data_IF_159738065246
#
_entry.id   IF_159738065246
#
_cell.length_a   1.000
_cell.length_b   1.000
_cell.length_c   1.000
_cell.angle_alpha   90.00
_cell.angle_beta   90.00
_cell.angle_gamma   90.00
#
_symmetry.space_group_name_H-M   'P 1'
#
loop_
_entity.id
_entity.type
_entity.pdbx_description
1 polymer ?
#
# COMPACT_ATOMS: atom_id res chain seq x y z
N UNK A 1 -7.31 -28.43 -27.17
CA UNK A 1 -8.80 -29.83 -27.05
C UNK A 1 -9.18 -29.77 -25.50
N UNK A 2 -10.12 -29.01 -25.12
CA UNK A 2 -10.20 -29.06 -23.63
C UNK A 2 -11.34 -29.17 -23.73
N UNK A 3 -11.47 -30.33 -22.54
CA UNK A 3 -12.88 -31.09 -22.39
C UNK A 3 -14.30 -30.68 -22.22
N UNK A 4 -14.95 -30.27 -23.20
CA UNK A 4 -16.90 -29.59 -23.01
C UNK A 4 -17.40 -30.32 -22.26
N UNK A 5 -16.92 -31.66 -22.31
CA UNK A 5 -18.26 -32.56 -21.14
C UNK A 5 -18.05 -32.51 -20.03
N UNK A 6 -17.27 -31.36 -19.40
CA UNK A 6 -16.80 -31.42 -17.60
C UNK A 6 -17.79 -30.08 -17.75
N UNK A 7 -17.58 -28.99 -18.28
CA UNK A 7 -18.46 -27.52 -18.17
C UNK A 7 -19.76 -27.63 -18.32
N UNK A 8 -20.34 -28.58 -19.25
CA UNK A 8 -22.17 -28.91 -19.28
C UNK A 8 -22.29 -29.68 -18.26
N UNK A 9 -21.81 -30.36 -17.67
CA UNK A 9 -22.14 -31.43 -15.87
C UNK A 9 -21.94 -30.12 -14.82
N UNK A 10 -21.00 -29.08 -14.87
CA UNK A 10 -21.07 -27.69 -13.65
C UNK A 10 -22.15 -27.82 -13.89
N UNK A 11 -22.74 -27.17 -15.02
CA UNK A 11 -23.63 -26.19 -15.25
C UNK A 11 -25.63 -26.77 -15.17
N UNK A 12 -25.47 -27.93 -15.74
CA UNK A 12 -26.50 -28.62 -14.40
C UNK A 12 -26.59 -28.75 -13.25
N UNK A 13 -25.66 -29.02 -12.85
CA UNK A 13 -25.61 -29.18 -11.47
C UNK A 13 -25.83 -27.90 -10.72
N UNK A 14 -25.38 -26.84 -10.72
CA UNK A 14 -25.92 -25.38 -10.60
C UNK A 14 -27.22 -25.00 -10.97
N UNK A 15 -28.28 -25.28 -12.23
CA UNK A 15 -29.33 -25.06 -12.16
C UNK A 15 -30.46 -26.41 -11.18
N UNK A 16 -29.85 -27.42 -10.95
CA UNK A 16 -30.19 -28.21 -10.03
C UNK A 16 -31.09 -27.47 -8.54
N UNK A 17 -29.51 -27.66 -8.11
CA UNK A 17 -29.29 -26.94 -6.97
C UNK A 17 -30.02 -25.59 -6.68
N UNK A 18 -30.39 -24.46 -7.54
CA UNK A 18 -31.16 -23.62 -8.03
C UNK A 18 -32.47 -23.70 -7.63
N UNK A 19 -33.52 -25.06 -7.74
CA UNK A 19 -34.73 -25.34 -7.72
C UNK A 19 -34.96 -26.23 -6.73
N UNK A 20 -33.89 -26.30 -5.74
CA UNK A 20 -34.01 -26.97 -4.78
C UNK A 20 -34.46 -26.19 -3.31
N UNK A 21 -33.90 -25.02 -3.82
CA UNK A 21 -33.76 -23.52 -2.94
C UNK A 21 -35.34 -22.88 -2.53
N UNK A 22 -36.04 -23.30 -3.77
CA UNK A 22 -37.65 -22.61 -3.70
C UNK A 22 -38.48 -23.41 -2.78
N UNK A 23 -37.73 -24.72 -2.54
CA UNK A 23 -39.23 -25.55 -1.66
C UNK A 23 -39.13 -25.65 -0.41
N UNK A 24 -37.92 -24.36 0.36
CA UNK A 24 -37.95 -24.85 1.55
C UNK A 24 -38.59 -24.08 2.71
N UNK A 25 -39.38 -23.11 2.49
CA UNK A 25 -40.11 -22.26 2.73
C UNK A 25 -41.44 -22.69 3.70
N UNK A 26 -41.77 -23.46 4.30
CA UNK A 26 -42.47 -23.43 5.98
C UNK A 26 -42.03 -23.22 7.05
N UNK A 27 -43.11 -22.41 8.13
CA UNK A 27 -43.23 -21.51 9.09
C UNK A 27 -42.85 -23.34 9.60
N UNK A 28 -41.75 -23.28 10.65
CA UNK A 28 -41.26 -23.98 11.72
C UNK A 28 -42.17 -23.22 12.57
N UNK A 29 -42.92 -23.48 13.30
CA UNK A 29 -43.33 -23.15 15.07
C UNK A 29 -41.97 -22.65 15.72
N UNK A 30 -42.15 -21.59 16.31
CA UNK A 30 -41.25 -20.60 17.04
C UNK A 30 -41.28 -21.35 18.24
N UNK A 31 -40.12 -22.18 19.01
CA UNK A 31 -39.56 -22.77 20.37
C UNK A 31 -39.15 -21.51 20.76
N UNK A 32 -39.51 -20.76 22.04
CA UNK A 32 -38.76 -19.61 22.81
C UNK A 32 -37.28 -20.92 23.36
N UNK A 33 -36.49 -20.28 22.38
CA UNK A 33 -35.27 -19.91 22.67
C UNK A 33 -34.60 -19.84 24.06
N UNK A 34 -34.40 -20.54 24.95
CA UNK A 34 -33.83 -20.29 26.29
C UNK A 34 -32.79 -19.08 26.37
N UNK A 35 -32.45 -18.07 26.36
CA UNK A 35 -31.13 -16.77 26.14
C UNK A 35 -30.16 -17.74 27.25
N UNK A 36 -29.06 -18.46 26.48
CA UNK A 36 -28.02 -18.76 26.96
C UNK A 36 -27.43 -17.69 28.19
N UNK A 37 -26.96 -17.94 29.21
CA UNK A 37 -26.40 -17.46 30.46
C UNK A 37 -25.06 -16.80 29.83
N UNK A 38 -24.57 -15.64 30.02
CA UNK A 38 -23.65 -14.90 29.64
C UNK A 38 -21.97 -15.61 30.07
N UNK A 39 -21.97 -16.78 28.90
CA UNK A 39 -20.76 -17.26 29.12
C UNK A 39 -19.61 -16.45 28.86
N UNK A 40 -18.88 -15.75 29.35
CA UNK A 40 -17.89 -14.54 29.09
C UNK A 40 -17.12 -14.97 27.73
N UNK A 41 -17.36 -14.07 27.01
CA UNK A 41 -16.77 -14.55 25.53
C UNK A 41 -15.64 -14.54 25.09
N UNK A 42 -14.48 -15.78 25.26
CA UNK A 42 -13.76 -16.04 25.07
C UNK A 42 -13.58 -14.68 24.28
N UNK A 43 -12.09 -13.50 24.26
CA UNK A 43 -12.13 -12.81 23.39
C UNK A 43 -11.48 -13.33 21.67
N UNK A 44 -11.84 -12.90 21.28
CA UNK A 44 -12.05 -13.60 19.26
C UNK A 44 -10.04 -13.28 19.62
N UNK A 45 -9.62 -14.44 19.56
CA UNK A 45 -8.15 -14.99 19.04
C UNK A 45 -7.51 -13.88 18.59
N UNK A 46 -8.26 -13.39 17.19
CA UNK A 46 -7.85 -12.18 16.36
C UNK A 46 -7.39 -10.76 17.18
N UNK A 47 -8.08 -10.55 17.93
CA UNK A 47 -7.79 -9.16 18.97
C UNK A 47 -6.79 -9.54 20.02
N UNK A 48 -5.85 -10.88 20.34
CA UNK A 48 -5.02 -11.04 21.30
C UNK A 48 -3.48 -10.52 20.60
N UNK A 49 -2.88 -10.07 21.60
CA UNK A 49 -1.59 -8.94 21.56
C UNK A 49 -0.79 -10.28 20.68
N UNK A 50 -0.15 -10.40 20.00
CA UNK A 50 0.81 -10.76 19.40
C UNK A 50 2.21 -10.83 20.65
N UNK A 51 2.77 -12.09 21.51
CA UNK A 51 3.74 -11.82 22.55
C UNK A 51 5.37 -12.02 21.92
N UNK A 52 6.17 -10.91 22.15
CA UNK A 52 7.82 -10.96 21.38
C UNK A 52 7.74 -12.60 21.87
N UNK A 53 8.59 -12.50 20.44
CA UNK A 53 9.34 -13.94 20.71
C UNK A 53 10.75 -13.50 21.14
N UNK A 54 10.88 -13.84 22.62
CA UNK A 54 12.24 -13.55 23.29
C UNK A 54 12.78 -14.41 22.71
N UNK A 55 14.65 -14.31 22.78
CA UNK A 55 15.58 -14.51 22.18
C UNK A 55 15.33 -16.02 22.81
N UNK A 56 15.34 -17.40 22.52
CA UNK A 56 15.54 -18.33 22.97
C UNK A 56 17.42 -18.37 22.47
N UNK A 57 18.11 -18.57 24.10
CA UNK A 57 19.36 -18.53 23.23
C UNK A 57 20.38 -20.45 22.64
N UNK A 58 19.12 -20.39 22.71
CA UNK A 58 19.71 -22.04 21.66
C UNK A 58 19.87 -21.92 19.67
N UNK A 59 19.34 -20.53 19.44
CA UNK A 59 18.73 -20.11 17.41
C UNK A 59 19.95 -19.00 17.72
N UNK A 60 20.94 -19.76 17.13
CA UNK A 60 21.72 -18.26 16.16
C UNK A 60 21.07 -16.97 15.82
N UNK A 61 21.54 -15.40 16.09
CA UNK A 61 20.65 -14.27 16.08
C UNK A 61 21.04 -14.92 14.17
N UNK A 62 19.83 -14.42 13.55
CA UNK A 62 19.71 -14.24 11.89
C UNK A 62 20.31 -12.91 11.67
N UNK A 63 21.41 -12.84 10.70
CA UNK A 63 22.33 -11.57 10.35
C UNK A 63 21.63 -10.88 8.85
N UNK A 64 21.16 -10.00 9.03
CA UNK A 64 20.10 -9.11 8.20
C UNK A 64 21.37 -8.07 7.47
N UNK A 65 21.19 -8.17 6.25
CA UNK A 65 21.76 -6.89 5.40
C UNK A 65 20.79 -6.07 5.05
N UNK A 66 20.94 -4.80 4.59
CA UNK A 66 20.00 -3.37 4.41
C UNK A 66 19.02 -4.09 3.18
N UNK A 67 19.57 -4.91 2.21
CA UNK A 67 18.94 -5.23 1.27
C UNK A 67 17.81 -6.64 1.67
N UNK A 68 18.35 -7.64 2.19
CA UNK A 68 17.26 -8.43 3.25
C UNK A 68 16.28 -7.55 4.09
N UNK A 69 16.96 -6.43 4.52
CA UNK A 69 15.60 -6.04 5.28
C UNK A 69 14.68 -5.31 4.34
N UNK A 70 14.84 -4.68 3.09
CA UNK A 70 14.14 -3.97 2.67
C UNK A 70 12.87 -4.86 1.69
N UNK A 71 13.83 -6.68 1.67
CA UNK A 71 12.83 -7.81 0.67
C UNK A 71 11.88 -8.18 1.85
N UNK A 72 12.41 -8.12 3.10
CA UNK A 72 11.36 -8.83 4.06
C UNK A 72 10.52 -7.77 4.50
N UNK A 73 10.88 -6.21 4.60
CA UNK A 73 9.60 -5.27 4.65
C UNK A 73 8.89 -5.13 3.66
N UNK A 74 8.93 -5.74 1.95
CA UNK A 74 7.45 -5.53 1.51
C UNK A 74 7.09 -6.54 1.13
N UNK A 75 7.10 -8.22 2.05
CA UNK A 75 6.51 -9.12 2.70
C UNK A 75 5.24 -8.50 3.18
N UNK A 76 5.40 -7.45 4.36
CA UNK A 76 4.83 -7.56 5.73
C UNK A 76 5.00 -6.31 5.49
N UNK A 77 4.93 -5.27 5.27
CA UNK A 77 4.23 -3.86 5.32
C UNK A 77 3.11 -3.69 4.81
N UNK A 78 2.19 -3.42 5.18
CA UNK A 78 0.77 -3.08 4.62
C UNK A 78 0.34 -2.11 3.80
N UNK A 79 1.40 -1.16 3.81
CA UNK A 79 0.93 0.11 2.86
C UNK A 79 1.52 -0.72 1.58
N UNK A 80 2.02 -0.81 1.07
CA UNK A 80 2.80 -1.48 0.09
C UNK A 80 2.37 -2.53 -0.41
N UNK A 81 1.80 -3.43 0.31
CA UNK A 81 1.37 -4.88 0.35
C UNK A 81 -0.72 -4.30 -0.59
N UNK A 82 -1.29 -3.21 -0.16
CA UNK A 82 -2.26 -2.45 -0.20
C UNK A 82 -2.17 -1.32 -1.50
N UNK A 83 -0.90 -1.14 -1.95
CA UNK A 83 -0.83 -0.26 -2.87
C UNK A 83 -0.54 -1.07 -4.07
N UNK A 84 -0.21 -2.39 -3.97
CA UNK A 84 0.21 -3.64 -4.97
C UNK A 84 -1.39 -4.12 -5.31
N UNK A 85 -2.30 -4.04 -4.01
CA UNK A 85 -3.52 -4.83 -4.03
C UNK A 85 -4.07 -3.98 -5.22
N UNK A 86 -4.08 -2.55 -4.87
CA UNK A 86 -4.83 -1.32 -5.50
C UNK A 86 -4.59 -1.37 -7.05
N UNK A 87 -3.17 -2.07 -7.31
CA UNK A 87 -2.55 -2.12 -8.95
C UNK A 87 -3.31 -3.15 -9.89
N UNK A 88 -3.41 -4.34 -8.96
CA UNK A 88 -3.79 -5.24 -9.59
C UNK A 88 -5.47 -5.46 -9.39
N UNK A 89 -6.04 -4.53 -8.80
CA UNK A 89 -7.65 -4.41 -8.85
C UNK A 89 -7.63 -3.24 -10.21
N UNK A 90 -7.01 -2.65 -10.26
CA UNK A 90 -6.57 -1.45 -11.26
C UNK A 90 -6.59 -1.97 -12.83
N UNK A 91 -5.70 -3.25 -12.65
CA UNK A 91 -5.77 -4.52 -13.66
C UNK A 91 -6.80 -4.66 -13.84
N UNK A 92 -7.49 -5.63 -13.58
CA UNK A 92 -8.69 -6.31 -13.37
C UNK A 92 -9.85 -5.51 -14.23
N UNK A 93 -9.75 -4.44 -13.72
CA UNK A 93 -10.84 -3.36 -13.88
C UNK A 93 -10.70 -2.69 -15.60
N UNK A 94 -9.04 -3.11 -15.82
CA UNK A 94 -8.93 -2.85 -16.93
C UNK A 94 -9.47 -4.08 -18.34
N UNK A 95 -8.94 -5.20 -17.03
CA UNK A 95 -9.93 -6.35 -18.44
C UNK A 95 -11.37 -6.33 -18.40
N UNK A 96 -12.13 -6.15 -17.58
CA UNK A 96 -13.20 -5.60 -17.05
C UNK A 96 -14.06 -4.81 -18.56
N UNK A 97 -13.30 -3.75 -18.58
CA UNK A 97 -13.67 -3.03 -19.51
C UNK A 97 -13.34 -3.32 -20.93
N UNK A 98 -12.17 -4.10 -21.12
CA UNK A 98 -12.46 -4.18 -22.64
C UNK A 98 -13.13 -5.91 -22.28
N UNK A 99 -13.37 -6.56 -21.79
CA UNK A 99 -14.51 -7.60 -21.90
C UNK A 99 -16.14 -6.96 -22.29
N UNK A 100 -16.06 -5.74 -21.54
CA UNK A 100 -17.33 -5.15 -21.55
C UNK A 100 -17.64 -4.56 -23.34
N UNK A 101 -16.85 -4.46 -23.98
CA UNK A 101 -17.03 -4.30 -25.43
C UNK A 101 -17.43 -5.58 -25.99
N UNK A 102 -17.13 -7.01 -25.69
CA UNK A 102 -18.04 -8.07 -26.07
C UNK A 102 -18.81 -8.39 -25.70
N UNK A 103 -20.03 -8.91 -26.88
CA UNK A 103 -21.22 -9.85 -26.91
C UNK A 103 -21.43 -10.63 -25.23
N UNK A 104 -22.50 -9.89 -24.59
CA UNK A 104 -23.14 -10.94 -23.29
C UNK A 104 -24.02 -11.73 -23.48
N UNK A 105 -23.35 -13.00 -22.83
CA UNK A 105 -24.30 -13.83 -23.36
C UNK A 105 -25.05 -14.29 -21.69
N UNK A 106 -26.77 -13.96 -22.01
CA UNK A 106 -27.06 -14.22 -20.55
C UNK A 106 -28.58 -15.28 -20.40
N UNK A 107 -28.78 -16.21 -19.69
CA UNK A 107 -30.48 -16.82 -19.26
C UNK A 107 -31.50 -15.73 -18.22
N UNK A 108 -32.56 -15.98 -19.05
CA UNK A 108 -33.58 -15.31 -18.11
C UNK A 108 -35.08 -16.08 -18.51
N UNK A 109 -34.96 -16.17 -16.92
CA UNK A 109 -36.55 -16.71 -16.70
C UNK A 109 -37.57 -16.06 -16.06
N UNK A 110 -38.64 -16.14 -16.73
CA UNK A 110 -39.34 -14.59 -16.07
C UNK A 110 -41.17 -15.92 -16.10
N UNK A 111 -42.28 -15.41 -15.46
CA UNK A 111 -43.56 -15.93 -15.19
C UNK A 111 -43.58 -14.51 -15.29
N UNK A 112 -44.76 -14.24 -16.64
CA UNK A 112 -45.71 -13.15 -16.27
C UNK A 112 -47.61 -13.70 -15.95
N UNK A 113 -48.02 -13.34 -14.83
CA UNK A 113 -49.17 -13.69 -14.89
C UNK A 113 -49.97 -12.38 -14.57
N UNK A 114 -51.17 -12.32 -15.31
CA UNK A 114 -52.26 -10.89 -14.88
C UNK A 114 -53.39 -11.57 -14.74
N UNK A 115 -54.12 -10.65 -13.95
CA UNK A 115 -55.55 -11.10 -13.34
C UNK A 115 -56.29 -10.69 -14.05
N UNK A 116 -57.14 -11.62 -14.67
CA UNK A 116 -58.51 -11.01 -15.66
C UNK A 116 -59.61 -9.91 -14.91
N UNK A 117 -59.43 -8.66 -15.71
CA UNK A 117 -60.29 -8.00 -15.00
C UNK A 117 -61.82 -8.30 -15.39
N UNK A 118 -61.99 -9.02 -16.51
CA UNK A 118 -63.64 -9.45 -16.48
C UNK A 118 -64.03 -8.04 -17.82
N UNK A 119 -65.29 -8.39 -17.98
CA UNK A 119 -65.78 -7.55 -18.83
C UNK A 119 -66.79 -6.62 -18.26
N UNK A 120 -65.78 -4.95 -18.23
CA UNK A 120 -66.52 -4.09 -17.66
C UNK A 120 -66.90 -3.17 -18.07
N UNK A 121 -67.66 -2.32 -18.02
CA UNK A 121 -68.29 -1.11 -18.97
C UNK A 121 -67.41 0.18 -19.31
N UNK A 122 -66.22 0.05 -18.21
CA UNK A 122 -64.99 1.18 -17.75
C UNK A 122 -64.10 1.04 -18.17
N UNK A 123 -63.70 0.22 -19.11
CA UNK A 123 -62.52 0.49 -19.72
C UNK A 123 -61.20 -1.14 -18.66
N UNK A 124 -60.45 -1.52 -19.59
CA UNK A 124 -59.03 -2.74 -18.47
C UNK A 124 -58.31 -1.94 -18.00
N UNK A 125 -58.08 -2.32 -16.63
CA UNK A 125 -56.73 -1.90 -16.54
C UNK A 125 -55.70 -1.96 -16.78
N UNK A 126 -55.12 -3.47 -17.55
CA UNK A 126 -54.13 -4.03 -18.71
C UNK A 126 -54.79 -4.69 -19.38
N UNK A 127 -53.95 -4.38 -20.44
CA UNK A 127 -54.06 -4.64 -21.99
C UNK A 127 -54.47 -6.11 -22.31
N UNK A 128 -53.70 -7.09 -21.36
CA UNK A 128 -53.51 -8.54 -21.99
C UNK A 128 -54.14 -9.13 -20.13
N UNK A 129 -55.57 -9.22 -20.67
CA UNK A 129 -56.30 -10.10 -19.15
C UNK A 129 -55.79 -11.07 -19.29
N UNK A 130 -56.02 -12.00 -18.05
CA UNK A 130 -55.65 -13.36 -17.74
C UNK A 130 -54.93 -13.90 -18.42
N UNK A 131 -53.89 -13.29 -18.81
CA UNK A 131 -52.84 -14.03 -19.33
C UNK A 131 -51.55 -14.59 -18.16
N UNK A 132 -51.40 -15.97 -18.62
CA UNK A 132 -50.14 -16.41 -17.98
C UNK A 132 -48.83 -16.68 -19.01
N UNK A 133 -47.77 -16.10 -19.09
CA UNK A 133 -46.81 -15.94 -19.90
C UNK A 133 -45.67 -16.36 -19.21
N UNK A 134 -45.13 -17.94 -19.85
CA UNK A 134 -43.60 -18.30 -19.27
C UNK A 134 -42.72 -18.15 -20.21
N UNK A 135 -41.67 -17.10 -20.13
CA UNK A 135 -40.69 -16.64 -20.79
C UNK A 135 -39.44 -17.36 -20.29
N UNK A 136 -38.46 -18.74 -20.97
CA UNK A 136 -37.44 -18.76 -20.66
C UNK A 136 -36.10 -18.60 -22.18
N UNK A 137 -35.09 -17.71 -21.70
CA UNK A 137 -34.59 -17.42 -23.02
C UNK A 137 -33.04 -17.19 -23.11
N UNK A 138 -32.04 -17.95 -23.69
CA UNK A 138 -31.01 -17.18 -24.00
C UNK A 138 -30.71 -15.53 -24.35
N UNK A 139 -30.07 -14.75 -24.03
CA UNK A 139 -30.11 -13.61 -24.67
C UNK A 139 -28.51 -13.20 -25.21
N UNK A 140 -28.29 -13.14 -25.80
CA UNK A 140 -27.35 -12.50 -26.55
C UNK A 140 -27.52 -10.66 -26.74
N UNK A 141 -26.62 -9.68 -26.21
CA UNK A 141 -26.64 -8.65 -25.87
C UNK A 141 -25.48 -8.05 -26.32
N UNK A 142 -25.10 -7.30 -27.37
CA UNK A 142 -24.24 -6.52 -27.75
C UNK A 142 -24.95 -4.85 -27.64
N UNK A 143 -23.78 -4.28 -26.97
CA UNK A 143 -23.72 -2.63 -27.36
C UNK A 143 -22.94 -2.03 -28.22
N UNK A 144 -23.42 -1.40 -28.66
CA UNK A 144 -22.88 -0.15 -29.81
C UNK A 144 -23.14 0.69 -29.81
N UNK A 145 -21.73 1.29 -28.69
CA UNK A 145 -21.91 3.02 -28.16
C UNK A 145 -21.08 3.43 -28.76
N UNK A 146 -20.50 4.62 -28.88
CA UNK A 146 -19.71 5.48 -29.57
C UNK A 146 -18.75 5.61 -28.70
N UNK A 147 -18.81 5.04 -27.30
CA UNK A 147 -17.99 5.04 -26.10
C UNK A 147 -16.63 3.69 -26.77
N UNK A 148 -17.73 2.98 -27.03
CA UNK A 148 -17.41 1.31 -27.22
C UNK A 148 -16.08 1.48 -28.62
N UNK A 149 -16.75 1.99 -29.65
CA UNK A 149 -15.97 2.48 -30.98
C UNK A 149 -14.77 3.13 -30.70
N UNK A 150 -14.90 4.01 -29.77
CA UNK A 150 -13.79 5.20 -29.24
C UNK A 150 -12.85 4.60 -28.73
N UNK A 151 -12.92 3.09 -27.82
CA UNK A 151 -12.72 2.44 -26.65
C UNK A 151 -11.73 3.39 -25.45
N UNK A 152 -13.41 4.58 -25.11
CA UNK A 152 -12.79 5.33 -24.12
C UNK A 152 -12.64 4.48 -23.16
N UNK A 153 -13.67 3.91 -22.85
CA UNK A 153 -13.41 3.08 -21.28
C UNK A 153 -12.14 2.26 -21.47
N UNK A 154 -12.06 1.26 -21.56
CA UNK A 154 -10.85 0.89 -22.15
C UNK A 154 -9.45 1.65 -21.55
N UNK A 155 -9.46 3.00 -22.55
CA UNK A 155 -8.09 3.71 -22.43
C UNK A 155 -8.27 4.60 -20.91
N UNK A 156 -9.65 4.62 -20.57
CA UNK A 156 -9.51 5.18 -19.69
C UNK A 156 -9.37 4.19 -18.27
N UNK A 157 -9.84 2.78 -18.25
CA UNK A 157 -9.24 1.80 -17.36
C UNK A 157 -7.86 1.68 -17.26
N UNK A 158 -7.08 1.74 -18.43
CA UNK A 158 -5.51 1.74 -18.64
C UNK A 158 -4.72 2.81 -18.27
N UNK A 159 -5.31 4.02 -18.54
CA UNK A 159 -4.69 5.05 -17.27
C UNK A 159 -4.74 5.24 -16.01
N UNK A 160 -5.75 4.78 -15.50
CA UNK A 160 -5.71 4.41 -14.06
C UNK A 160 -5.53 3.05 -13.70
N UNK A 161 -4.91 2.38 -14.44
CA UNK A 161 -4.21 1.24 -14.29
C UNK A 161 -2.54 1.29 -14.25
N UNK A 162 -2.33 2.60 -14.94
CA UNK A 162 -1.19 3.00 -14.75
C UNK A 162 -0.84 4.08 -13.94
N UNK A 163 -1.68 4.65 -13.31
CA UNK A 163 -1.65 5.49 -11.93
C UNK A 163 -1.40 5.04 -10.90
N UNK A 164 -2.28 3.52 -10.74
CA UNK A 164 -2.19 2.43 -9.79
C UNK A 164 -0.56 1.99 -9.48
N UNK A 165 -0.16 1.66 -10.32
CA UNK A 165 1.28 0.88 -10.91
C UNK A 165 2.54 2.07 -10.13
N UNK A 166 2.16 3.42 -10.90
CA UNK A 166 3.05 4.72 -10.46
C UNK A 166 2.83 4.70 -9.05
N UNK A 167 1.50 4.98 -8.32
CA UNK A 167 1.24 4.62 -6.65
C UNK A 167 2.13 3.78 -5.86
N UNK A 168 2.20 2.22 -6.62
CA UNK A 168 2.37 1.22 -6.04
C UNK A 168 3.99 1.24 -6.28
N UNK A 169 4.55 2.11 -6.82
CA UNK A 169 6.16 2.27 -6.96
C UNK A 169 6.20 3.62 -6.40
N UNK A 170 5.87 4.58 -5.69
CA UNK A 170 5.34 5.80 -5.10
C UNK A 170 5.69 4.90 -3.56
N UNK A 171 5.03 3.89 -2.82
CA UNK A 171 4.55 3.13 -1.97
C UNK A 171 6.04 2.35 -1.65
N UNK A 172 6.50 1.71 -2.64
CA UNK A 172 7.86 0.68 -2.67
C UNK A 172 9.09 1.48 -2.30
N UNK A 173 9.00 2.76 -3.03
CA UNK A 173 10.58 3.48 -2.81
C UNK A 173 10.22 4.41 -0.98
N UNK A 174 8.98 4.93 -1.01
CA UNK A 174 8.69 5.70 0.36
C UNK A 174 9.07 4.26 1.30
N UNK A 175 8.78 3.19 1.81
CA UNK A 175 8.74 1.88 2.11
C UNK A 175 10.73 1.42 2.40
N UNK A 176 11.53 1.51 1.07
CA UNK A 176 13.21 1.60 1.08
C UNK A 176 13.71 2.85 1.97
N UNK A 177 13.12 4.15 1.82
CA UNK A 177 13.49 5.04 2.77
C UNK A 177 13.20 4.68 4.46
N UNK A 178 12.19 4.56 4.58
CA UNK A 178 11.57 4.08 6.20
C UNK A 178 12.65 2.73 6.82
N UNK A 179 12.60 1.99 5.38
CA UNK A 179 13.37 0.80 6.26
C UNK A 179 15.21 1.02 6.14
N UNK A 180 15.72 1.60 5.69
CA UNK A 180 16.60 2.45 5.40
C UNK A 180 17.23 3.13 6.72
N UNK A 181 16.13 3.83 7.07
CA UNK A 181 16.46 4.90 8.34
C UNK A 181 16.38 4.16 9.36
N UNK A 182 15.15 3.03 9.44
CA UNK A 182 15.15 2.12 10.76
C UNK A 182 16.28 1.38 11.11
N UNK A 183 16.77 0.82 9.90
CA UNK A 183 18.43 -0.36 9.84
C UNK A 183 19.50 0.57 10.28
N UNK A 184 19.66 1.59 10.07
CA UNK A 184 21.29 2.77 10.14
C UNK A 184 20.82 3.43 11.36
N UNK A 185 19.21 3.80 12.24
CA UNK A 185 18.57 4.08 13.07
C UNK A 185 19.36 3.19 14.42
N UNK A 186 19.10 1.58 14.31
CA UNK A 186 19.51 0.74 14.82
C UNK A 186 20.90 0.70 14.57
N UNK A 187 21.61 0.69 14.11
CA UNK A 187 23.21 0.44 13.83
C UNK A 187 23.71 1.73 14.97
N UNK A 188 22.99 3.05 14.59
CA UNK A 188 23.36 4.12 15.15
C UNK A 188 23.75 3.77 17.02
N UNK A 189 22.65 3.38 17.24
CA UNK A 189 22.26 2.89 18.69
C UNK A 189 22.57 2.29 19.33
N UNK A 190 23.08 0.88 19.16
CA UNK A 190 24.17 -0.39 19.22
C UNK A 190 25.65 0.89 19.07
N UNK A 191 25.64 1.69 18.21
CA UNK A 191 27.15 2.16 18.30
C UNK A 191 27.11 2.76 19.62
N UNK A 192 26.02 4.01 20.44
CA UNK A 192 25.66 4.55 21.34
C UNK A 192 25.76 3.73 22.67
N UNK A 193 25.16 2.57 22.20
CA UNK A 193 24.92 1.72 23.30
C UNK A 193 26.85 1.20 23.94
N UNK A 194 27.20 0.58 22.73
CA UNK A 194 28.85 0.24 22.85
C UNK A 194 29.73 1.67 23.67
N UNK A 195 29.46 2.96 22.89
CA UNK A 195 30.42 4.29 23.26
C UNK A 195 29.85 4.35 24.87
N UNK A 196 28.50 3.97 24.99
CA UNK A 196 28.69 4.33 26.50
C UNK A 196 28.78 3.05 27.96
N UNK A 197 28.82 2.35 27.34
CA UNK A 197 29.54 1.13 27.97
C UNK A 197 30.53 1.22 28.53
N UNK A 198 31.38 1.78 27.10
CA UNK A 198 32.90 2.06 27.52
C UNK A 198 33.26 3.36 28.18
N UNK A 199 32.62 4.42 28.12
CA UNK A 199 32.32 5.74 28.81
C UNK A 199 32.01 4.98 30.79
N UNK A 200 31.21 4.26 30.68
CA UNK A 200 30.85 3.70 31.74
C UNK A 200 32.06 3.19 32.49
N UNK A 201 32.80 2.26 31.70
CA UNK A 201 34.12 1.68 32.33
C UNK A 201 34.95 2.90 32.56
N UNK A 202 35.54 3.55 31.57
CA UNK A 202 36.34 4.58 31.80
C UNK A 202 35.79 5.16 33.34
N UNK A 203 34.83 5.93 33.22
CA UNK A 203 34.46 7.15 34.20
C UNK A 203 34.59 6.04 35.13
N UNK A 204 34.24 5.09 35.73
CA UNK A 204 34.31 3.81 36.90
C UNK A 204 35.75 4.05 37.26
N UNK A 205 36.97 3.48 36.06
CA UNK A 205 38.45 2.96 36.61
C UNK A 205 38.62 4.57 36.98
N UNK A 206 38.09 5.97 36.53
CA UNK A 206 38.78 7.06 37.22
C UNK A 206 38.11 7.39 38.36
N UNK A 207 36.93 7.18 38.70
CA UNK A 207 36.41 7.36 39.89
C UNK A 207 37.17 6.33 41.24
N UNK A 208 38.23 5.29 40.75
CA UNK A 208 38.36 4.08 41.40
C UNK A 208 40.28 4.76 41.63
N UNK A 209 40.34 5.43 40.93
CA UNK A 209 41.67 5.88 41.01
C UNK A 209 41.77 7.21 41.95
N UNK A 210 40.63 8.21 41.82
CA UNK A 210 40.61 9.50 42.04
C UNK A 210 40.81 8.88 43.54
N UNK A 211 39.32 8.09 44.15
CA UNK A 211 39.32 7.21 45.52
C UNK A 211 40.48 7.13 46.10
N UNK A 212 41.50 6.15 45.38
CA UNK A 212 42.78 5.93 46.01
C UNK A 212 43.96 6.88 46.40
N UNK A 213 43.74 7.87 45.16
CA UNK A 213 44.45 9.05 45.68
C UNK A 213 44.35 10.17 46.50
N UNK A 214 42.82 9.77 46.76
CA UNK A 214 42.78 10.62 48.45
C UNK A 214 43.10 9.75 49.51
N UNK A 215 42.99 8.89 49.15
CA UNK A 215 43.48 8.00 50.34
C UNK A 215 44.72 8.21 50.89
N UNK A 216 45.24 8.06 50.00
CA UNK A 216 46.82 8.87 49.71
C UNK A 216 47.54 10.20 50.31
N UNK A 217 46.58 10.56 50.35
CA UNK A 217 46.58 12.35 50.44
C UNK A 217 46.99 12.85 49.28
N UNK A 218 46.86 12.44 47.81
CA UNK A 218 47.35 12.79 46.72
C UNK A 218 46.26 13.84 46.18
N UNK A 219 44.86 13.52 46.38
CA UNK A 219 44.00 14.17 45.53
C UNK A 219 42.75 14.78 46.83
N UNK A 220 42.31 15.80 46.26
CA UNK A 220 41.38 16.48 47.06
C UNK A 220 40.02 15.88 47.25
N UNK A 221 39.44 15.52 48.15
CA UNK A 221 38.30 15.35 48.34
C UNK A 221 36.57 15.63 46.89
N UNK A 222 37.02 17.05 46.93
CA UNK A 222 36.18 17.43 45.32
C UNK A 222 36.43 16.84 44.25
N UNK A 223 37.77 16.36 43.99
CA UNK A 223 38.05 15.77 42.84
C UNK A 223 37.24 14.12 42.72
N UNK A 224 37.12 13.86 43.99
CA UNK A 224 36.74 12.40 44.23
C UNK A 224 34.81 12.44 44.31
N UNK A 225 34.33 13.55 44.21
CA UNK A 225 32.84 13.96 44.30
C UNK A 225 32.50 14.12 42.98
N UNK A 226 33.55 14.47 42.01
CA UNK A 226 33.28 15.18 40.53
C UNK A 226 33.39 14.17 40.18
N UNK A 227 34.24 12.93 40.32
CA UNK A 227 34.15 11.75 39.16
C UNK A 227 33.52 10.79 39.79
N UNK A 228 32.96 10.92 40.99
CA UNK A 228 31.76 10.17 41.15
C UNK A 228 30.31 10.76 40.92
N UNK A 229 30.16 11.96 40.51
CA UNK A 229 28.84 12.42 39.83
C UNK A 229 29.05 11.92 38.51
N UNK A 230 30.51 11.83 37.58
CA UNK A 230 30.96 11.79 36.27
C UNK A 230 30.06 10.38 36.13
N UNK A 231 30.72 9.05 36.83
CA UNK A 231 30.45 8.13 37.20
C UNK A 231 28.96 7.75 37.28
N UNK A 232 28.08 8.17 37.75
CA UNK A 232 26.64 8.15 38.46
C UNK A 232 25.82 8.64 36.77
N UNK A 233 26.57 9.33 35.95
CA UNK A 233 25.81 10.42 34.67
C UNK A 233 26.48 9.06 33.72
N UNK A 234 27.46 8.82 33.18
CA UNK A 234 27.70 8.00 32.57
C UNK A 234 26.97 6.62 32.96
N UNK A 235 26.55 6.47 34.32
CA UNK A 235 26.07 4.87 34.56
C UNK A 235 24.45 5.14 33.60
N UNK A 236 23.96 6.61 34.02
CA UNK A 236 22.33 6.88 33.89
C UNK A 236 22.47 6.90 32.04
N UNK A 237 23.51 6.73 31.53
CA UNK A 237 23.73 7.35 29.85
C UNK A 237 23.58 5.99 29.29
N UNK A 238 24.48 4.85 29.93
CA UNK A 238 24.44 3.31 29.53
C UNK A 238 22.96 2.83 29.31
N UNK A 239 22.26 3.24 30.27
CA UNK A 239 20.84 2.59 30.72
C UNK A 239 19.87 3.39 29.80
N UNK A 240 19.97 4.24 29.22
CA UNK A 240 19.29 5.19 28.41
C UNK A 240 19.67 4.47 27.01
N UNK A 241 20.80 4.56 26.88
CA UNK A 241 21.65 3.71 25.41
C UNK A 241 21.15 2.38 25.40
N UNK A 242 20.99 1.91 26.27
CA UNK A 242 20.15 0.30 26.43
C UNK A 242 18.86 0.30 25.80
N UNK A 243 18.23 1.11 26.72
CA UNK A 243 16.53 1.64 25.98
C UNK A 243 16.91 1.68 24.88
N UNK A 244 17.30 2.88 24.43
CA UNK A 244 17.16 3.41 23.02
C UNK A 244 17.83 2.28 22.01
N UNK A 245 18.50 1.33 22.10
CA UNK A 245 18.91 0.53 21.51
C UNK A 245 17.68 -0.68 21.10
N UNK A 246 17.17 -1.30 22.60
CA UNK A 246 16.01 -2.64 22.45
C UNK A 246 14.85 -1.33 21.61
N UNK A 247 14.56 -0.44 21.99
CA UNK A 247 13.52 0.17 21.13
C UNK A 247 13.48 0.60 19.29
N UNK A 248 14.96 1.12 18.87
CA UNK A 248 14.79 0.66 17.39
C UNK A 248 15.13 -0.60 17.12
N UNK A 249 15.71 -1.82 18.01
CA UNK A 249 15.14 -3.08 17.66
C UNK A 249 14.06 -3.73 17.48
N UNK A 250 13.11 -2.97 18.28
CA UNK A 250 11.59 -3.56 18.35
C UNK A 250 10.70 -2.55 16.79
N UNK A 251 11.89 -1.33 16.52
CA UNK A 251 10.96 -0.41 15.32
C UNK A 251 11.07 -1.40 14.38
N UNK A 252 12.27 -1.72 14.06
CA UNK A 252 13.04 -2.83 12.98
C UNK A 252 12.16 -3.82 12.27
N UNK A 253 12.08 -4.44 13.47
CA UNK A 253 11.23 -5.96 14.08
C UNK A 253 10.22 -6.06 13.76
N UNK A 254 9.14 -5.16 14.17
CA UNK A 254 7.82 -4.89 13.43
C UNK A 254 7.88 -4.87 11.69
N UNK A 255 8.48 -4.23 11.45
CA UNK A 255 8.29 -4.01 9.82
C UNK A 255 9.17 -5.24 9.18
N UNK A 256 9.79 -6.15 9.96
CA UNK A 256 10.84 -7.00 9.19
C UNK A 256 9.72 -8.11 9.30
N UNK A 257 8.93 -9.02 10.54
CA UNK A 257 8.80 -9.87 10.79
C UNK A 257 7.01 -9.75 11.21
N UNK A 258 6.72 -10.66 10.53
CA UNK A 258 5.21 -10.64 10.49
C UNK A 258 4.61 -10.98 12.08
N UNK A 259 5.99 -12.01 13.05
CA UNK A 259 5.50 -12.03 14.36
C UNK A 259 7.09 -10.88 14.68
N UNK A 260 6.67 -10.58 16.19
CA UNK A 260 8.04 -9.52 16.88
C UNK A 260 9.25 -10.71 17.21
N UNK A 261 10.02 -10.79 16.29
CA UNK A 261 11.19 -11.61 15.89
C UNK A 261 12.55 -10.24 16.95
N UNK A 262 12.62 -10.25 17.70
CA UNK A 262 13.82 -9.86 18.65
C UNK A 262 15.29 -10.23 18.31
N UNK A 263 15.70 -11.71 17.92
CA UNK A 263 16.88 -12.09 17.75
C UNK A 263 16.94 -12.27 16.02
N UNK A 264 17.78 -11.09 15.79
CA UNK A 264 18.46 -10.55 14.62
C UNK A 264 19.38 -9.71 15.15
N UNK A 265 20.55 -9.75 14.19
CA UNK A 265 21.44 -8.55 14.10
C UNK A 265 21.80 -7.91 12.53
N UNK A 266 22.27 -6.68 12.83
CA UNK A 266 22.27 -5.94 11.10
C UNK A 266 23.84 -5.84 11.05
N UNK A 267 24.46 -6.19 10.02
CA UNK A 267 25.55 -5.34 9.18
C UNK A 267 25.58 -4.00 9.53
N UNK A 268 26.61 -3.46 9.99
CA UNK A 268 27.63 -2.50 10.21
C UNK A 268 28.19 -1.78 9.15
N UNK A 269 27.53 -1.10 7.92
CA UNK A 269 28.00 -0.68 6.72
C UNK A 269 27.94 0.98 6.68
N UNK A 270 27.92 1.41 7.87
CA UNK A 270 27.31 2.78 7.91
C UNK A 270 28.72 3.72 7.37
N UNK A 271 29.95 3.00 7.81
CA UNK A 271 30.89 4.03 7.10
C UNK A 271 31.34 3.39 5.50
N UNK A 272 30.68 3.07 4.86
CA UNK A 272 31.05 2.91 3.56
C UNK A 272 30.87 3.32 2.66
N UNK A 273 31.78 4.21 2.30
CA UNK A 273 31.74 5.57 1.23
C UNK A 273 30.95 5.30 -0.11
N UNK A 274 29.69 5.98 0.02
CA UNK A 274 28.76 6.08 -1.43
C UNK A 274 29.24 7.49 -1.89
N UNK A 275 29.37 7.04 -3.37
CA UNK A 275 29.53 8.91 -4.65
C UNK A 275 28.16 9.17 -4.09
N UNK A 276 27.98 10.51 -4.36
CA UNK A 276 26.62 11.40 -4.86
C UNK A 276 27.14 11.94 -6.05
N UNK A 277 26.12 11.49 -7.18
CA UNK A 277 26.76 11.44 -8.24
C UNK A 277 26.54 13.38 -8.73
N UNK A 278 26.77 13.54 -10.28
CA UNK A 278 26.58 15.24 -10.06
C UNK A 278 24.77 15.53 -10.51
N UNK A 279 25.04 16.41 -9.91
CA UNK A 279 23.22 17.15 -10.29
C UNK A 279 22.73 16.83 -11.42
N UNK A 280 23.25 16.82 -12.59
CA UNK A 280 22.74 16.69 -13.51
C UNK A 280 22.35 15.79 -14.24
N UNK A 281 23.00 14.71 -13.79
CA UNK A 281 22.65 13.21 -14.20
C UNK A 281 21.64 12.83 -13.32
N UNK A 282 21.47 13.61 -11.92
CA UNK A 282 20.44 13.27 -10.89
C UNK A 282 19.14 13.60 -11.78
N UNK A 283 19.31 14.82 -11.78
CA UNK A 283 18.62 15.83 -12.63
C UNK A 283 17.45 15.00 -13.60
N UNK A 284 18.59 14.52 -14.63
CA UNK A 284 17.54 13.54 -15.56
C UNK A 284 17.43 12.06 -15.67
N UNK A 285 17.58 11.64 -14.51
CA UNK A 285 17.50 10.16 -14.03
C UNK A 285 15.53 11.03 -13.36
N UNK A 286 15.54 12.24 -12.48
CA UNK A 286 13.93 12.65 -12.21
C UNK A 286 13.42 12.96 -12.96
N UNK A 287 13.57 13.18 -14.24
CA UNK A 287 12.62 13.38 -15.23
C UNK A 287 12.01 12.10 -15.61
N UNK A 288 13.04 11.18 -16.28
CA UNK A 288 12.71 9.85 -16.76
C UNK A 288 11.87 8.88 -15.74
N UNK A 289 12.21 9.17 -14.66
CA UNK A 289 11.69 8.06 -13.82
C UNK A 289 10.94 8.23 -12.71
N UNK A 290 10.92 9.73 -12.11
CA UNK A 290 9.81 9.68 -11.16
C UNK A 290 8.44 9.49 -11.43
N UNK A 291 8.09 8.50 -10.27
CA UNK A 291 6.68 7.99 -10.29
C UNK A 291 5.81 8.96 -9.99
N UNK A 292 5.71 10.33 -9.23
CA UNK A 292 4.48 11.40 -9.38
C UNK A 292 4.32 12.00 -9.79
N UNK A 293 5.83 12.30 -11.42
CA UNK A 293 5.26 12.56 -12.44
C UNK A 293 5.09 12.04 -13.51
N UNK A 294 4.96 10.57 -13.39
CA UNK A 294 4.35 9.66 -13.86
C UNK A 294 2.62 9.77 -13.62
N UNK A 295 2.18 9.43 -12.42
CA UNK A 295 0.83 9.87 -12.14
C UNK A 295 0.05 11.26 -12.75
N UNK A 296 0.81 12.10 -12.23
CA UNK A 296 0.52 13.39 -12.86
C UNK A 296 0.45 13.11 -14.09
N UNK A 297 0.76 12.48 -15.45
CA UNK A 297 1.24 12.78 -16.83
C UNK A 297 -0.24 11.66 -16.76
N UNK A 298 -0.64 10.89 -16.64
CA UNK A 298 -1.45 9.52 -16.56
C UNK A 298 -2.65 10.18 -16.17
N UNK A 299 -2.70 10.97 -15.08
CA UNK A 299 -4.36 12.02 -14.83
C UNK A 299 -4.73 12.67 -15.88
N UNK A 300 -3.42 13.69 -16.30
CA UNK A 300 -4.13 14.28 -17.11
C UNK A 300 -4.67 13.72 -18.66
N UNK A 301 -3.76 12.59 -19.19
CA UNK A 301 -4.48 11.20 -19.87
C UNK A 301 -5.49 11.25 -19.78
N UNK A 302 -6.03 10.65 -18.29
CA UNK A 302 -7.74 10.25 -18.20
C UNK A 302 -8.34 11.71 -18.38
N UNK A 303 -7.84 12.63 -17.83
CA UNK A 303 -8.81 14.05 -18.23
C UNK A 303 -9.39 14.06 -19.61
N UNK A 304 -8.27 14.05 -20.50
CA UNK A 304 -8.49 13.91 -21.79
C UNK A 304 -9.51 12.91 -22.29
N UNK A 305 -9.44 11.99 -22.08
CA UNK A 305 -10.42 10.85 -22.06
C UNK A 305 -11.99 11.00 -21.75
N UNK A 306 -12.07 11.53 -20.47
CA UNK A 306 -13.18 11.93 -19.68
C UNK A 306 -13.60 13.35 -20.74
N UNK A 307 -13.07 13.89 -21.48
CA UNK A 307 -13.33 15.07 -22.11
C UNK A 307 -13.88 13.73 -23.55
N UNK A 308 -13.30 13.08 -24.10
CA UNK A 308 -13.49 12.80 -25.01
C UNK A 308 -15.20 11.74 -24.72
N UNK A 309 -14.92 10.83 -23.70
CA UNK A 309 -15.99 10.33 -23.33
C UNK A 309 -17.45 11.26 -23.63
N UNK A 310 -17.14 12.40 -22.81
CA UNK A 310 -18.21 13.68 -22.31
C UNK A 310 -18.74 14.52 -23.71
N UNK A 311 -17.81 13.75 -24.86
CA UNK A 311 -18.07 14.22 -26.49
C UNK A 311 -18.84 13.11 -27.16
N UNK A 312 -18.73 12.08 -26.85
CA UNK A 312 -19.38 10.89 -27.59
C UNK A 312 -20.34 10.62 -26.91
N UNK A 313 -20.76 11.22 -25.50
CA UNK A 313 -22.36 10.64 -24.70
C UNK A 313 -23.24 12.01 -25.95
N UNK A 314 -23.02 12.72 -26.71
CA UNK A 314 -24.04 13.18 -27.91
C UNK A 314 -24.09 12.32 -28.89
N UNK A 315 -23.65 11.43 -29.00
CA UNK A 315 -24.07 10.70 -30.25
C UNK A 315 -24.46 9.16 -30.18
N UNK A 316 -25.27 8.80 -30.86
CA UNK A 316 -26.41 7.75 -30.58
C UNK A 316 -25.88 6.90 -30.28
N UNK A 317 -26.49 5.68 -29.77
CA UNK A 317 -26.31 4.43 -29.16
C UNK A 317 -27.07 3.48 -29.70
N UNK A 318 -26.93 2.37 -30.25
CA UNK A 318 -27.42 1.27 -31.14
C UNK A 318 -27.40 -0.21 -30.30
N UNK A 319 -28.29 -0.65 -29.49
CA UNK A 319 -28.39 -2.03 -29.42
C UNK A 319 -28.63 -3.31 -30.04
N UNK A 320 -28.42 -4.39 -29.69
CA UNK A 320 -28.72 -5.41 -30.39
C UNK A 320 -28.69 -6.80 -29.59
N UNK A 321 -29.99 -7.21 -29.49
CA UNK A 321 -30.33 -8.34 -28.60
C UNK A 321 -31.10 -9.51 -29.76
N UNK A 322 -30.72 -10.39 -29.65
CA UNK A 322 -30.59 -11.96 -29.70
C UNK A 322 -31.19 -13.13 -28.76
N UNK A 323 -32.73 -12.83 -29.01
CA UNK A 323 -33.40 -13.80 -27.98
C UNK A 323 -33.78 -15.12 -28.65
N UNK A 324 -33.40 -16.45 -27.63
CA UNK A 324 -33.41 -17.62 -28.39
C UNK A 324 -33.79 -18.48 -27.07
N UNK A 325 -35.38 -18.68 -27.37
CA UNK A 325 -36.17 -19.78 -26.34
C UNK A 325 -37.48 -19.81 -25.99
N UNK A 326 -37.96 -20.11 -25.29
CA UNK A 326 -39.84 -20.24 -25.02
C UNK A 326 -39.95 -19.10 -24.68
N UNK A 327 -41.31 -18.42 -25.43
CA UNK A 327 -42.44 -17.60 -24.65
C UNK A 327 -43.74 -18.05 -24.67
N UNK A 328 -44.62 -18.94 -24.18
CA UNK A 328 -45.37 -19.40 -24.30
C UNK A 328 -46.53 -19.31 -23.22
N UNK A 329 -47.97 -19.73 -23.15
CA UNK A 329 -48.82 -19.65 -21.98
C UNK A 329 -48.64 -21.25 -20.94
N UNK A 330 -47.54 -22.14 -21.83
CA UNK A 330 -47.17 -23.07 -21.02
C UNK A 330 -45.59 -23.29 -21.23
N UNK A 331 -45.11 -23.87 -20.05
CA UNK A 331 -43.99 -24.30 -20.33
C UNK A 331 -43.46 -25.64 -20.72
N UNK A 332 -43.56 -25.81 -22.11
CA UNK A 332 -43.49 -27.08 -23.13
C UNK A 332 -42.71 -26.74 -24.06
N UNK A 333 -42.33 -27.36 -24.81
CA UNK A 333 -41.41 -27.02 -26.30
C UNK A 333 -42.25 -27.03 -27.56
N UNK A 334 -43.82 -27.55 -27.30
CA UNK A 334 -44.84 -27.62 -27.94
C UNK A 334 -46.17 -26.89 -27.27
N UNK A 335 -47.11 -26.11 -28.13
CA UNK A 335 -48.17 -25.47 -27.47
C UNK A 335 -49.08 -26.80 -27.36
N UNK A 336 -49.80 -27.10 -26.58
CA UNK A 336 -50.95 -28.14 -26.59
C UNK A 336 -51.93 -27.99 -27.42
N UNK A 337 -52.36 -27.03 -27.84
CA UNK A 337 -53.07 -26.21 -28.74
C UNK A 337 -52.75 -26.63 -30.37
N UNK A 338 -53.13 -27.10 -31.01
CA UNK A 338 -52.96 -27.29 -32.50
C UNK A 338 -53.32 -25.73 -33.29
N UNK A 339 -52.63 -25.29 -34.06
CA UNK A 339 -52.98 -24.18 -35.16
C UNK A 339 -54.04 -24.41 -36.08
N UNK A 340 -53.94 -25.36 -36.42
CA UNK A 340 -55.13 -26.30 -37.66
C UNK A 340 -54.87 -27.57 -37.40
N UNK A 341 -55.44 -28.47 -38.11
CA UNK A 341 -55.65 -30.17 -38.34
C UNK A 341 -54.47 -30.67 -39.02
N UNK A 342 -53.95 -29.32 -40.29
CA UNK A 342 -52.84 -29.70 -40.81
C UNK A 342 -51.62 -29.95 -40.32
N UNK A 343 -51.38 -28.72 -39.45
CA UNK A 343 -49.75 -28.18 -38.90
C UNK A 343 -49.34 -29.07 -37.55
N UNK A 344 -50.23 -29.46 -37.10
CA UNK A 344 -50.21 -29.79 -35.79
C UNK A 344 -50.03 -28.95 -34.64
N UNK A 345 -49.50 -29.61 -33.71
CA UNK A 345 -48.97 -28.50 -32.29
C UNK A 345 -47.96 -27.76 -32.99
N UNK A 346 -47.90 -26.27 -32.74
CA UNK A 346 -46.84 -24.95 -33.01
C UNK A 346 -45.76 -25.22 -32.07
N UNK A 347 -44.32 -25.26 -32.29
CA UNK A 347 -43.29 -24.87 -31.43
C UNK A 347 -43.36 -23.98 -30.17
N UNK A 348 -42.89 -23.83 -29.02
CA UNK A 348 -43.25 -22.46 -28.34
C UNK A 348 -41.67 -22.48 -28.25
N UNK A 349 -40.52 -22.66 -28.81
CA UNK A 349 -39.00 -21.93 -29.11
C UNK A 349 -39.33 -21.68 -30.53
N UNK A 350 -38.74 -20.44 -29.96
CA UNK A 350 -38.20 -19.40 -31.53
C UNK A 350 -36.99 -18.41 -30.93
N UNK A 351 -37.12 -18.09 -31.35
CA UNK A 351 -35.83 -16.30 -31.59
C UNK A 351 -36.61 -15.32 -31.82
N UNK A 352 -36.26 -14.03 -31.60
CA UNK A 352 -36.62 -12.41 -32.12
C UNK A 352 -35.31 -12.13 -31.61
N UNK A 353 -35.14 -10.96 -32.68
CA UNK A 353 -33.94 -9.99 -32.65
C UNK A 353 -34.73 -8.34 -32.48
N UNK A 354 -34.13 -7.50 -31.72
CA UNK A 354 -34.29 -6.45 -31.27
C UNK A 354 -33.21 -5.71 -31.52
N UNK A 355 -33.44 -4.64 -32.90
CA UNK A 355 -32.43 -3.48 -32.45
C UNK A 355 -33.32 -2.30 -32.25
N UNK A 356 -32.50 -1.70 -31.21
CA UNK A 356 -32.58 -0.65 -30.63
C UNK A 356 -31.42 0.65 -30.72
N UNK A 357 -32.16 1.69 -31.42
CA UNK A 357 -31.29 3.23 -31.96
C UNK A 357 -31.91 4.04 -30.68
N UNK A 358 -31.30 4.77 -29.77
CA UNK A 358 -31.66 6.27 -28.72
C UNK A 358 -30.28 6.86 -28.92
N UNK A 359 -31.28 8.29 -29.37
CA UNK A 359 -30.62 9.37 -29.63
C UNK A 359 -30.97 10.58 -28.90
N UNK A 360 -30.16 10.87 -27.84
CA UNK A 360 -30.71 12.11 -27.12
C UNK A 360 -30.88 13.19 -27.59
N UNK A 361 -31.83 13.47 -27.96
CA UNK A 361 -32.32 14.38 -28.72
C UNK A 361 -32.53 16.14 -27.46
N UNK A 362 -33.08 15.88 -26.46
CA UNK A 362 -33.35 17.10 -25.75
C UNK A 362 -32.80 16.27 -24.18
N UNK A 363 -32.23 16.73 -23.12
CA UNK A 363 -31.67 16.91 -22.02
C UNK A 363 -31.73 17.82 -20.96
N UNK A 364 -32.09 19.08 -21.36
CA UNK A 364 -32.62 20.26 -20.42
C UNK A 364 -30.80 20.77 -20.52
N UNK A 365 -30.31 20.39 -21.30
CA UNK A 365 -28.91 20.70 -20.89
C UNK A 365 -27.46 20.16 -20.30
N UNK A 366 -27.91 18.65 -20.13
CA UNK A 366 -27.62 17.95 -18.82
C UNK A 366 -26.14 17.35 -19.60
N UNK A 367 -25.91 17.16 -20.63
CA UNK A 367 -24.53 16.99 -21.26
C UNK A 367 -23.68 17.85 -21.61
N UNK A 368 -24.43 18.87 -22.13
CA UNK A 368 -23.12 19.99 -21.95
C UNK A 368 -23.16 20.15 -21.12
N UNK A 369 -23.41 20.15 -19.63
CA UNK A 369 -23.03 20.13 -18.47
C UNK A 369 -22.25 19.81 -18.18
N UNK A 370 -22.01 18.17 -18.45
CA UNK A 370 -21.42 17.28 -17.95
C UNK A 370 -19.66 17.76 -19.04
N UNK A 371 -19.99 17.79 -20.17
CA UNK A 371 -19.28 18.40 -20.99
C UNK A 371 -17.67 19.47 -20.32
N UNK A 372 -18.84 20.52 -20.35
CA UNK A 372 -18.39 21.72 -19.11
C UNK A 372 -17.36 21.14 -18.03
N UNK A 373 -17.90 20.50 -17.19
CA UNK A 373 -17.71 19.95 -15.87
C UNK A 373 -16.52 19.41 -16.42
N UNK A 374 -16.02 18.18 -17.94
CA UNK A 374 -15.03 17.41 -17.82
C UNK A 374 -14.06 18.24 -18.23
N UNK A 375 -14.35 19.50 -19.03
CA UNK A 375 -13.57 20.20 -19.40
C UNK A 375 -12.48 21.15 -18.02
N UNK A 376 -13.38 21.63 -17.21
CA UNK A 376 -12.67 22.05 -16.08
C UNK A 376 -11.68 21.03 -15.09
N UNK A 377 -12.41 19.85 -15.68
CA UNK A 377 -11.16 18.68 -14.71
C UNK A 377 -10.00 18.21 -15.48
N UNK A 378 -9.83 18.73 -17.12
CA UNK A 378 -8.80 18.95 -17.40
C UNK A 378 -8.11 19.95 -17.15
N UNK A 379 -9.08 20.89 -17.05
CA UNK A 379 -7.67 22.53 -16.64
C UNK A 379 -7.10 21.91 -15.47
N UNK A 380 -7.66 21.50 -14.57
CA UNK A 380 -7.41 21.49 -13.09
C UNK A 380 -6.13 20.32 -13.05
N UNK A 381 -6.32 19.19 -14.00
CA UNK A 381 -5.44 18.18 -14.49
C UNK A 381 -3.98 18.97 -14.78
N UNK A 382 -4.29 19.63 -15.96
CA UNK A 382 -3.04 20.51 -16.86
C UNK A 382 -2.37 21.33 -15.74
N UNK A 383 -2.91 22.17 -14.68
CA UNK A 383 -2.49 22.50 -13.75
C UNK A 383 -1.67 21.64 -12.63
N UNK A 384 -2.33 21.02 -12.43
CA UNK A 384 -1.50 19.99 -11.60
C UNK A 384 -0.54 19.06 -11.95
N UNK A 385 -0.36 18.83 -13.39
CA UNK A 385 0.96 18.64 -13.92
C UNK A 385 2.11 19.99 -13.84
N UNK A 386 1.26 20.92 -14.15
CA UNK A 386 2.61 22.15 -14.04
C UNK A 386 3.19 22.21 -12.78
N UNK A 387 2.16 21.81 -11.55
CA UNK A 387 2.79 21.79 -10.25
C UNK A 387 3.59 20.75 -10.24
N UNK A 388 3.21 19.67 -10.55
CA UNK A 388 3.90 18.27 -9.81
C UNK A 388 5.01 19.13 -10.74
N UNK A 389 5.50 19.21 -11.64
CA UNK A 389 6.81 19.46 -12.32
C UNK A 389 7.54 20.77 -11.47
N UNK A 390 7.01 21.41 -11.06
CA UNK A 390 7.68 22.54 -10.08
C UNK A 390 7.93 21.65 -8.48
N UNK A 391 7.26 21.28 -8.33
CA UNK A 391 7.33 20.65 -6.95
C UNK A 391 8.12 19.63 -6.56
N UNK A 392 8.47 18.50 -7.87
CA UNK A 392 9.74 17.79 -8.31
C UNK A 392 10.93 18.54 -8.41
N UNK A 393 11.38 19.68 -9.00
CA UNK A 393 12.10 20.44 -8.96
C UNK A 393 12.98 21.40 -7.91
N UNK A 394 12.06 21.54 -7.00
CA UNK A 394 12.06 22.25 -5.73
C UNK A 394 12.73 21.10 -5.14
N UNK A 395 11.94 19.85 -4.26
CA UNK A 395 12.39 18.55 -3.94
C UNK A 395 13.39 17.60 -4.51
N UNK A 396 14.44 18.15 -5.41
CA UNK A 396 15.34 17.49 -6.20
C UNK A 396 16.76 18.31 -5.66
N UNK A 397 16.19 19.46 -6.01
CA UNK A 397 17.68 20.40 -5.41
C UNK A 397 17.33 20.48 -3.90
N UNK A 398 16.56 20.43 -2.66
CA UNK A 398 16.43 20.02 -1.64
C UNK A 398 17.19 18.95 -1.29
N UNK A 399 16.82 17.60 -2.21
CA UNK A 399 17.26 16.20 -1.42
C UNK A 399 18.58 16.21 -2.00
N UNK A 400 19.08 16.96 -2.79
CA UNK A 400 20.48 17.00 -3.67
C UNK A 400 21.51 17.62 -2.20
N UNK A 401 21.07 19.05 -2.58
CA UNK A 401 21.80 19.95 -1.21
C UNK A 401 22.20 19.44 -0.06
N UNK A 402 20.67 18.16 0.54
CA UNK A 402 20.17 18.45 1.96
C UNK A 402 21.94 16.66 1.51
N UNK A 403 21.78 16.00 0.63
CA UNK A 403 22.68 15.38 0.67
C UNK A 403 24.58 15.18 0.49
N UNK A 404 24.54 16.80 -0.49
CA UNK A 404 25.64 17.32 -0.13
C UNK A 404 26.30 17.94 1.31
N UNK A 405 25.00 18.54 1.87
CA UNK A 405 25.62 18.64 2.99
C UNK A 405 26.08 17.90 4.27
N UNK A 406 25.07 16.36 3.98
CA UNK A 406 25.23 15.87 5.12
C UNK A 406 26.69 14.70 5.21
N UNK A 407 26.91 14.45 3.37
CA UNK A 407 28.29 13.97 3.22
C UNK A 407 29.38 15.02 3.86
N UNK A 408 29.47 16.26 3.18
CA UNK A 408 29.88 17.20 3.93
C UNK A 408 30.35 17.00 5.74
N UNK A 409 29.06 17.03 6.34
CA UNK A 409 28.94 17.12 7.57
C UNK A 409 29.76 15.53 7.61
N UNK A 410 29.24 14.55 7.48
CA UNK A 410 30.02 13.04 7.81
C UNK A 410 31.50 13.31 7.40
N UNK A 411 31.94 13.64 6.51
CA UNK A 411 33.30 13.73 6.16
C UNK A 411 34.35 14.67 7.50
N UNK A 412 33.75 16.13 7.99
CA UNK A 412 33.74 16.64 9.40
C UNK A 412 33.59 16.05 10.73
N UNK A 413 32.67 15.28 10.99
CA UNK A 413 32.52 14.71 11.91
C UNK A 413 33.60 13.23 12.58
N UNK A 414 33.69 13.11 11.14
CA UNK A 414 34.68 11.99 11.59
C UNK A 414 35.83 12.17 11.42
N UNK A 415 36.67 13.04 11.08
CA UNK A 415 38.17 14.27 11.55
C UNK A 415 37.85 14.60 12.95
N UNK A 416 36.82 14.90 13.19
CA UNK A 416 36.17 15.37 15.06
C UNK A 416 36.54 14.32 15.99
N UNK A 417 35.61 13.30 15.29
CA UNK A 417 35.93 11.75 16.33
C UNK A 417 37.20 11.52 16.59
N UNK A 418 38.46 11.63 15.45
CA UNK A 418 39.24 10.73 15.26
C UNK A 418 40.43 11.90 16.42
N UNK A 419 40.26 13.19 16.03
CA UNK A 419 41.13 14.27 16.81
C UNK A 419 40.77 14.05 18.43
N UNK A 420 39.53 13.73 19.13
CA UNK A 420 38.75 13.51 20.29
C UNK A 420 39.33 12.74 20.68
N UNK A 421 39.13 11.29 20.41
CA UNK A 421 39.88 10.32 20.70
C UNK A 421 41.48 10.65 20.96
N UNK A 422 41.92 10.99 20.12
CA UNK A 422 43.64 11.14 20.22
C UNK A 422 43.83 12.48 21.40
N UNK A 423 42.59 13.31 21.70
CA UNK A 423 43.20 14.40 22.91
C UNK A 423 42.64 13.74 24.07
N UNK A 424 41.55 12.91 24.38
CA UNK A 424 41.55 11.90 25.22
C UNK A 424 42.48 11.10 25.67
N UNK A 425 43.19 10.53 24.88
CA UNK A 425 44.60 9.94 24.99
C UNK A 425 45.69 10.70 25.92
N UNK A 426 45.98 11.50 25.08
CA UNK A 426 46.91 12.08 25.58
C UNK A 426 46.69 12.86 27.13
N UNK A 427 45.61 13.47 27.37
CA UNK A 427 44.75 14.03 28.30
C UNK A 427 45.06 13.13 29.71
N UNK A 428 44.59 11.57 29.34
CA UNK A 428 44.69 10.47 30.12
C UNK A 428 46.51 10.20 30.55
N UNK A 429 47.30 10.38 29.51
CA UNK A 429 49.07 10.30 29.77
C UNK A 429 49.43 11.60 30.80
N UNK A 430 49.20 12.44 30.30
CA UNK A 430 49.45 13.56 31.14
C UNK A 430 48.91 13.70 32.70
N UNK A 431 47.17 13.31 33.04
CA UNK A 431 47.22 13.04 33.95
C UNK A 431 47.58 12.03 34.88
N UNK A 432 48.10 10.81 34.00
CA UNK A 432 48.82 9.46 34.72
C UNK A 432 50.01 10.02 35.50
N UNK A 433 50.70 10.95 34.32
CA UNK A 433 52.27 11.79 34.57
C UNK A 433 51.88 13.22 36.15
N UNK A 434 50.66 13.17 36.22
CA UNK A 434 50.42 13.90 37.54
C UNK A 434 50.11 15.78 36.83
N UNK A 435 50.62 15.71 35.56
CA UNK A 435 50.27 16.94 35.32
C UNK A 435 49.03 17.61 34.51
N UNK A 436 47.93 17.16 34.39
CA UNK A 436 46.95 17.48 33.95
C UNK A 436 45.93 17.53 35.29
N UNK A 437 44.73 18.22 35.67
CA UNK A 437 44.13 18.28 36.30
C UNK A 437 42.46 17.44 36.09
N UNK A 438 42.16 16.42 36.97
CA UNK A 438 41.02 15.36 36.84
C UNK A 438 39.57 15.89 35.89
N UNK A 439 39.64 17.20 35.99
CA UNK A 439 38.46 17.89 35.21
C UNK A 439 38.78 18.15 34.09
N UNK A 440 39.90 18.26 33.47
CA UNK A 440 40.46 17.75 31.96
C UNK A 440 40.21 16.72 31.17
N UNK A 441 40.01 15.49 32.09
CA UNK A 441 39.65 14.14 31.87
C UNK A 441 38.47 13.96 31.73
N UNK A 442 37.71 14.64 32.93
CA UNK A 442 36.00 14.57 32.20
C UNK A 442 35.74 15.29 31.42
N UNK A 443 36.48 16.29 30.92
CA UNK A 443 35.91 16.93 29.76
C UNK A 443 36.38 16.41 27.77
N UNK A 444 37.35 15.86 28.28
CA UNK A 444 38.23 15.66 26.94
C UNK A 444 37.05 13.95 26.80
N UNK A 445 36.73 13.31 27.65
CA UNK A 445 35.62 12.19 27.96
C UNK A 445 34.47 12.52 26.94
N UNK A 446 33.92 13.53 27.82
CA UNK A 446 32.77 14.30 27.21
C UNK A 446 32.77 14.46 25.49
N UNK A 447 33.69 15.26 25.76
CA UNK A 447 34.14 15.65 23.97
C UNK A 447 34.46 14.57 23.44
N UNK A 448 34.97 12.96 23.54
CA UNK A 448 35.19 11.73 22.92
C UNK A 448 33.50 11.76 22.60
N UNK A 449 32.57 11.24 23.37
CA UNK A 449 31.71 10.80 23.29
C UNK A 449 30.68 11.56 22.51
N UNK A 450 30.44 12.98 23.07
CA UNK A 450 29.59 13.64 21.63
C UNK A 450 30.28 13.42 20.38
N UNK A 451 31.15 13.75 20.00
CA UNK A 451 32.25 14.08 18.96
C UNK A 451 32.18 11.97 18.54
N UNK A 452 31.78 11.25 19.06
CA UNK A 452 31.79 9.84 18.26
C UNK A 452 30.13 9.78 17.84
N UNK A 453 28.85 10.01 19.13
CA UNK A 453 27.88 10.28 18.88
C UNK A 453 27.47 11.52 17.29
N UNK A 454 27.59 12.39 17.28
CA UNK A 454 27.86 13.17 15.90
C UNK A 454 28.43 12.71 14.82
N UNK A 455 29.28 11.97 14.87
CA UNK A 455 29.60 10.96 13.85
C UNK A 455 28.47 10.05 13.56
N UNK A 456 28.23 9.15 13.97
CA UNK A 456 27.39 7.86 13.63
C UNK A 456 26.32 8.80 13.28
N UNK A 457 25.13 9.71 13.81
CA UNK A 457 24.25 10.57 13.69
C UNK A 457 24.34 11.23 12.30
N UNK A 458 25.67 11.76 12.16
CA UNK A 458 25.93 12.21 10.55
C UNK A 458 25.82 11.22 9.51
N UNK A 459 26.48 10.28 9.54
CA UNK A 459 26.59 8.82 8.79
C UNK A 459 25.03 8.63 8.99
N UNK A 460 24.05 8.48 9.33
CA UNK A 460 22.75 8.19 9.55
C UNK A 460 21.77 9.50 8.59
N UNK A 461 22.49 10.48 8.75
CA UNK A 461 21.20 11.74 8.16
C UNK A 461 22.18 11.30 6.48
N UNK A 462 23.39 11.05 6.13
CA UNK A 462 23.72 10.71 4.51
C UNK A 462 23.51 9.73 4.18
N UNK A 463 23.25 8.76 4.98
CA UNK A 463 22.43 7.65 4.34
C UNK A 463 20.99 7.46 4.05
N UNK A 464 20.38 8.81 4.97
CA UNK A 464 19.10 8.69 4.87
C UNK A 464 18.71 9.60 3.95
N UNK A 465 19.71 10.90 3.59
CA UNK A 465 19.28 11.57 2.47
C UNK A 465 19.82 11.19 1.20
N UNK A 466 20.49 10.28 1.09
CA UNK A 466 20.74 9.27 -0.18
C UNK A 466 19.85 8.26 -0.60
N UNK A 467 19.19 7.74 0.29
CA UNK A 467 17.94 7.07 0.20
C UNK A 467 16.53 7.87 -0.43
N UNK A 468 16.78 8.68 0.23
CA UNK A 468 15.51 10.02 0.20
C UNK A 468 15.72 10.52 -1.45
N UNK A 469 17.26 10.66 -1.75
CA UNK A 469 17.40 10.92 -3.17
C UNK A 469 17.08 10.19 -4.15
N UNK A 470 17.07 9.15 -4.01
CA UNK A 470 17.20 7.37 -4.89
C UNK A 470 15.77 7.28 -5.32
N UNK A 471 14.54 7.88 -4.17
CA UNK A 471 13.63 7.41 -4.20
C UNK A 471 12.67 8.60 -5.27
N UNK A 472 12.96 9.60 -5.78
CA UNK A 472 13.12 10.40 -6.80
C UNK A 472 13.71 10.64 -8.23
N UNK A 473 14.88 9.64 -8.06
CA UNK A 473 15.78 9.49 -9.75
C UNK A 473 15.58 7.82 -9.95
N UNK A 474 15.05 6.71 -8.86
CA UNK A 474 14.99 5.21 -9.30
C UNK A 474 15.96 4.60 -8.47
N UNK A 475 17.16 5.02 -8.89
CA UNK A 475 18.04 4.53 -8.82
C UNK A 475 19.40 5.42 -9.23
N UNK A 476 20.83 5.33 -8.64
CA UNK A 476 21.97 5.15 -8.93
C UNK A 476 23.29 4.35 -8.51
#
# INVERSE_FOLDING_TARGET
>A
MLNSRNILRSYILCVANILIFAAGLLPSSAGAQAVPSSTEAEPDARLQLMQPTAPDGTTPPVTITLSDAIERARKNDTQFLAAGADAKISHEERVQARNAMLPTISATTQYLGTQGNGVTPNGRFVTNDGVHVYRAWGVLHQDFSPQMYSMASYHRAATVEAISRAKAEIAKRGLTVTVTKLYYSLTVSQHKYATAQLSLEQAKHFFDIAQHSEQLGQAAHADVIKAEIQFRQQEQSFEESNLAMENARLDLAVLLFPTLNENFTVVDDLESSVALPPFTEVQRMAAKENPTLRVALESTRQADLDVLAAKTAFLPTLTLDVDYGIEANSFALRSPVAADRARGPLPNLGYFVTAGFNLPVWDWGTLRSKLHQAKYKQEIAQAEMSQAQRTLLSELYSAYNEASVARDSFETSRHTADLAAESLRLINLRYQAGESPAFEVVDALNTQVMARNANDEAGLRYRVALATLQTLTGSF
#
